data_IF_530965093963
#
_entry.id   IF_530965093963
#
_cell.length_a   1.000
_cell.length_b   1.000
_cell.length_c   1.000
_cell.angle_alpha   90.00
_cell.angle_beta   90.00
_cell.angle_gamma   90.00
#
_symmetry.space_group_name_H-M   'P 1'
#
loop_
_entity.id
_entity.type
_entity.pdbx_description
1 polymer ?
#
# COMPACT_ATOMS: atom_id res chain seq x y z
N UNK A 1 29.50 15.52 -5.61
CA UNK A 1 28.14 16.25 -5.83
C UNK A 1 27.47 15.19 -6.39
N UNK A 2 26.77 15.17 -4.75
CA UNK A 2 25.21 14.33 -5.38
C UNK A 2 24.19 14.83 -5.75
N UNK A 3 23.87 14.59 -7.31
CA UNK A 3 22.56 14.65 -7.80
C UNK A 3 21.49 14.66 -7.24
N UNK A 4 20.53 15.28 -6.31
CA UNK A 4 19.42 15.08 -5.74
C UNK A 4 18.73 14.78 -6.56
N UNK A 5 18.59 13.29 -6.93
CA UNK A 5 17.51 12.61 -7.70
C UNK A 5 16.23 13.64 -7.59
N UNK A 6 15.38 14.38 -8.41
CA UNK A 6 13.98 14.44 -8.18
C UNK A 6 13.39 13.28 -8.10
N UNK A 7 13.10 12.59 -7.29
CA UNK A 7 11.86 11.94 -7.50
C UNK A 7 10.78 12.84 -7.29
N UNK A 8 9.34 12.19 -8.63
CA UNK A 8 8.91 13.15 -8.52
C UNK A 8 7.62 12.79 -7.38
N UNK A 9 7.18 13.66 -6.64
CA UNK A 9 6.36 13.13 -5.89
C UNK A 9 4.89 12.63 -6.77
N UNK A 10 4.20 12.09 -6.16
CA UNK A 10 2.91 11.44 -6.54
C UNK A 10 1.62 12.07 -6.03
N UNK A 11 0.70 12.17 -7.25
CA UNK A 11 -0.23 13.62 -6.80
C UNK A 11 -0.59 12.47 -5.25
N UNK A 12 -2.05 14.14 -4.74
CA UNK A 12 -2.58 13.25 -3.71
C UNK A 12 -3.79 12.47 -4.77
N UNK A 13 -4.42 11.19 -3.74
CA UNK A 13 -5.43 10.05 -4.26
C UNK A 13 -6.54 10.99 -4.14
N UNK A 14 -7.77 10.82 -4.16
CA UNK A 14 -8.93 11.53 -4.20
C UNK A 14 -9.75 10.52 -3.09
N UNK A 15 -10.38 11.54 -2.71
CA UNK A 15 -11.27 10.36 -1.55
C UNK A 15 -12.05 9.26 -1.89
N UNK A 16 -12.49 9.46 -3.39
CA UNK A 16 -13.16 8.20 -3.82
C UNK A 16 -12.64 7.41 -4.40
N UNK A 17 -11.46 7.61 -5.21
CA UNK A 17 -10.06 6.58 -5.12
C UNK A 17 -9.59 5.59 -3.47
N UNK A 18 -9.96 6.38 -2.72
CA UNK A 18 -8.99 5.90 -1.29
C UNK A 18 -10.74 4.93 -1.49
N UNK A 19 -11.59 5.35 -1.17
CA UNK A 19 -12.90 4.63 -0.64
C UNK A 19 -12.52 3.36 -1.31
N UNK A 20 -12.54 3.76 -2.82
CA UNK A 20 -12.83 2.37 -3.56
C UNK A 20 -12.02 1.23 -3.42
N UNK A 21 -10.62 1.84 -3.47
CA UNK A 21 -9.13 0.94 -3.17
C UNK A 21 -9.38 0.02 -1.47
N UNK A 22 -9.66 0.86 -0.43
CA UNK A 22 -9.99 0.09 0.95
C UNK A 22 -10.71 -0.67 0.96
N UNK A 23 -12.39 -0.52 0.12
CA UNK A 23 -13.12 -1.43 -0.03
C UNK A 23 -12.91 -2.42 -1.09
N UNK A 24 -11.81 -2.17 -2.18
CA UNK A 24 -11.62 -3.87 -2.62
C UNK A 24 -10.30 -4.52 -1.75
N UNK A 25 -9.65 -3.73 -0.78
CA UNK A 25 -9.27 -4.17 -0.32
C UNK A 25 -9.72 -5.17 0.75
N UNK A 26 -10.64 -5.05 1.44
CA UNK A 26 -10.92 -5.36 2.29
C UNK A 26 -11.91 -6.68 1.72
N UNK A 27 -12.72 -6.52 0.36
CA UNK A 27 -13.18 -7.98 -0.26
C UNK A 27 -12.38 -8.85 -0.58
N UNK A 28 -10.79 -8.62 -0.72
CA UNK A 28 -9.39 -9.44 -1.13
C UNK A 28 -9.43 -10.30 0.30
N UNK A 29 -9.30 -9.74 1.38
CA UNK A 29 -8.36 -9.24 2.74
C UNK A 29 -9.37 -9.00 4.19
N UNK A 30 -10.66 -9.77 4.20
CA UNK A 30 -11.66 -9.62 5.32
C UNK A 30 -11.21 -9.15 6.46
N UNK A 31 -10.20 -10.37 6.57
CA UNK A 31 -9.28 -10.31 7.89
C UNK A 31 -8.08 -9.07 8.11
N UNK A 32 -8.24 -8.22 7.11
CA UNK A 32 -7.32 -7.12 7.16
C UNK A 32 -8.15 -5.77 8.31
N UNK A 33 -7.74 -4.83 9.25
CA UNK A 33 -8.29 -4.13 9.80
C UNK A 33 -8.60 -2.95 9.03
N UNK A 34 -9.82 -2.08 8.71
CA UNK A 34 -10.35 -1.48 8.10
C UNK A 34 -8.91 -0.33 8.23
N UNK A 35 -8.68 0.05 9.43
CA UNK A 35 -7.80 1.04 9.53
C UNK A 35 -6.37 0.87 8.75
N UNK A 36 -6.01 -0.59 8.64
CA UNK A 36 -4.69 -0.75 8.35
C UNK A 36 -4.76 -0.72 6.72
N UNK A 37 -6.18 -1.46 6.00
CA UNK A 37 -6.83 -0.69 4.71
C UNK A 37 -6.46 0.32 4.06
N UNK A 38 -7.10 1.16 4.67
CA UNK A 38 -7.14 3.31 4.79
C UNK A 38 -5.47 3.51 4.67
N UNK A 39 -4.43 3.06 5.61
CA UNK A 39 -3.50 3.54 5.99
C UNK A 39 -2.38 2.91 4.34
N UNK A 40 -2.98 1.89 3.70
CA UNK A 40 -2.31 1.29 2.55
C UNK A 40 -2.93 2.01 1.33
N UNK A 41 -3.55 2.83 1.26
CA UNK A 41 -4.41 2.94 0.04
C UNK A 41 -3.43 4.20 -0.05
N UNK A 42 -2.56 5.29 0.20
CA UNK A 42 -1.95 6.15 0.04
C UNK A 42 -0.61 5.90 -0.42
N UNK A 43 0.16 4.59 0.04
CA UNK A 43 0.99 3.96 -0.56
C UNK A 43 0.74 3.63 -1.61
N UNK A 44 0.02 2.58 -1.63
CA UNK A 44 -0.79 1.89 -3.24
C UNK A 44 -0.42 2.95 -4.10
N UNK A 45 -1.44 4.13 -3.95
CA UNK A 45 -1.78 5.06 -5.22
C UNK A 45 -0.08 5.61 -5.53
N UNK A 46 0.49 5.83 -4.43
CA UNK A 46 1.85 6.41 -4.73
C UNK A 46 2.76 5.68 -5.87
N UNK A 47 2.92 4.37 -5.16
CA UNK A 47 3.45 3.33 -6.25
C UNK A 47 3.08 2.44 -7.63
N UNK A 48 1.70 2.67 -7.35
CA UNK A 48 1.26 3.13 -8.89
C UNK A 48 1.70 3.92 -10.17
N UNK A 49 1.58 5.51 -9.28
CA UNK A 49 2.43 6.65 -9.69
C UNK A 49 3.95 6.45 -10.43
N UNK A 50 4.37 6.14 -9.46
CA UNK A 50 5.90 5.94 -9.08
C UNK A 50 6.42 5.18 -9.72
N UNK A 51 6.11 3.74 -10.12
CA UNK A 51 6.43 2.54 -10.05
C UNK A 51 6.27 2.06 -11.49
N UNK A 52 6.82 1.17 -12.01
CA UNK A 52 6.40 0.33 -13.22
C UNK A 52 5.53 -0.86 -12.48
N UNK A 53 4.47 -1.21 -13.18
CA UNK A 53 3.93 -2.53 -12.41
C UNK A 53 4.73 -3.34 -11.95
N UNK A 54 5.81 -4.02 -12.48
CA UNK A 54 6.28 -5.07 -11.87
C UNK A 54 6.94 -4.83 -10.83
N UNK A 55 7.69 -3.33 -10.52
CA UNK A 55 8.80 -2.85 -9.07
C UNK A 55 7.19 -2.26 -8.39
N UNK A 56 5.97 -2.04 -8.89
CA UNK A 56 4.66 -2.13 -7.72
C UNK A 56 4.18 -3.51 -7.55
N UNK A 57 3.96 -4.37 -7.68
CA UNK A 57 3.46 -5.43 -7.71
C UNK A 57 4.79 -6.18 -6.58
N UNK A 58 6.00 -5.97 -7.09
CA UNK A 58 6.71 -6.49 -5.86
C UNK A 58 6.64 -5.86 -4.43
N UNK A 59 6.74 -4.33 -4.68
CA UNK A 59 6.63 -3.63 -3.38
C UNK A 59 5.88 -3.88 -2.48
N UNK A 60 4.61 -3.89 -3.54
CA UNK A 60 3.23 -4.56 -2.86
C UNK A 60 3.19 -6.23 -2.27
N UNK A 61 3.76 -7.24 -2.82
CA UNK A 61 4.18 -8.58 -2.24
C UNK A 61 5.00 -8.09 -0.73
N UNK A 62 5.87 -7.79 -0.93
CA UNK A 62 6.87 -7.20 -0.08
C UNK A 62 6.50 -6.77 1.41
N UNK A 63 5.38 -5.80 1.16
CA UNK A 63 4.67 -5.10 2.18
C UNK A 63 3.49 -5.79 2.49
N UNK A 64 3.05 -6.49 1.90
CA UNK A 64 1.94 -7.73 2.28
C UNK A 64 2.23 -8.91 3.16
N UNK A 65 3.54 -9.46 2.83
CA UNK A 65 4.22 -10.16 2.82
C UNK A 65 5.05 -9.45 4.77
N UNK A 66 5.21 -8.36 5.32
CA UNK A 66 5.53 -7.63 6.17
C UNK A 66 3.98 -7.90 6.89
N UNK A 67 3.43 -7.34 6.21
CA UNK A 67 1.70 -7.19 7.15
C UNK A 67 1.23 -8.38 7.52
N UNK A 68 1.44 -9.04 7.13
CA UNK A 68 0.82 -10.70 7.43
C UNK A 68 1.89 -11.11 8.34
N UNK A 69 3.02 -11.09 8.51
CA UNK A 69 4.53 -11.56 9.42
C UNK A 69 3.99 -10.73 10.84
N UNK A 70 3.53 -9.51 10.72
CA UNK A 70 3.49 -8.64 12.03
C UNK A 70 2.27 -8.80 12.25
N UNK A 71 1.14 -9.34 11.67
CA UNK A 71 0.15 -9.48 12.28
C UNK A 71 0.01 -10.82 13.31
N UNK A 72 0.34 -12.07 12.17
CA UNK A 72 0.68 -13.22 12.48
C UNK A 72 1.36 -13.60 14.22
N UNK A 73 2.28 -12.88 14.54
CA UNK A 73 2.88 -12.68 15.58
C UNK A 73 2.26 -12.09 16.31
N UNK A 74 1.22 -10.80 16.32
CA UNK A 74 0.53 -10.52 17.29
C UNK A 74 -0.90 -11.41 17.71
N UNK A 75 -1.34 -12.26 16.91
CA UNK A 75 -2.29 -12.99 17.17
C UNK A 75 -1.80 -14.42 17.28
N UNK A 76 -0.94 -14.52 17.59
CA UNK A 76 -0.08 -16.18 18.18
C UNK A 76 0.29 -15.62 20.05
N UNK A 77 -0.59 -15.17 20.50
CA UNK A 77 -0.24 -14.80 21.92
C UNK A 77 -1.63 -14.03 22.47
#
# INVERSE_FOLDING_TARGET
>A
MTAHRWIPEAPAPDGAWMRGFTSRLLEMRPDLPVFTARHMAPQAFAAMHLLSPAEAAELWDERMLATNRAWRGLAGR
#
